data_IF_679765636314
#
_entry.id   IF_679765636314
#
_cell.length_a   1.000
_cell.length_b   1.000
_cell.length_c   1.000
_cell.angle_alpha   90.00
_cell.angle_beta   90.00
_cell.angle_gamma   90.00
#
_symmetry.space_group_name_H-M   'P 1'
#
loop_
_entity.id
_entity.type
_entity.pdbx_description
1 polymer ?
#
# COMPACT_ATOMS: atom_id res chain seq x y z
N UNK A 1 9.00 -21.08 21.22
CA UNK A 1 9.83 -21.24 19.71
C UNK A 1 11.33 -20.30 20.09
N UNK A 2 11.89 -20.70 19.40
CA UNK A 2 13.23 -20.16 19.39
C UNK A 2 13.53 -18.97 18.66
N UNK A 3 14.20 -18.23 19.59
CA UNK A 3 14.41 -16.48 19.35
C UNK A 3 14.50 -16.57 17.51
N UNK A 4 15.19 -16.82 16.82
CA UNK A 4 15.51 -17.08 15.77
C UNK A 4 14.17 -17.00 14.87
N UNK A 5 13.43 -18.21 15.32
CA UNK A 5 12.26 -18.70 14.24
C UNK A 5 11.42 -17.12 14.55
N UNK A 6 11.03 -16.59 15.47
CA UNK A 6 10.57 -15.25 16.03
C UNK A 6 11.00 -13.82 14.85
N UNK A 7 12.30 -14.23 15.06
CA UNK A 7 13.16 -12.78 13.93
C UNK A 7 12.42 -13.13 12.82
N UNK A 8 12.62 -14.56 12.46
CA UNK A 8 12.45 -15.22 11.08
C UNK A 8 10.93 -14.46 10.53
N UNK A 9 9.97 -14.90 11.54
CA UNK A 9 8.37 -14.85 11.44
C UNK A 9 8.51 -13.41 11.38
N UNK A 10 8.97 -12.13 12.10
CA UNK A 10 8.55 -10.49 12.30
C UNK A 10 8.97 -10.35 10.94
N UNK A 11 10.25 -10.74 10.44
CA UNK A 11 10.76 -10.15 9.10
C UNK A 11 9.92 -10.71 7.83
N UNK A 12 9.28 -12.33 7.75
CA UNK A 12 8.33 -12.14 6.39
C UNK A 12 7.21 -11.44 7.11
N UNK A 13 6.54 -11.32 7.54
CA UNK A 13 5.48 -10.37 8.43
C UNK A 13 5.48 -8.76 7.44
N UNK A 14 6.95 -8.36 7.42
CA UNK A 14 7.48 -7.14 6.72
C UNK A 14 7.33 -7.49 5.00
N UNK A 15 7.55 -8.39 4.38
CA UNK A 15 8.13 -8.76 3.37
C UNK A 15 6.54 -8.93 2.79
N UNK A 16 6.13 -9.67 3.09
CA UNK A 16 4.67 -9.95 2.51
C UNK A 16 3.37 -8.55 2.88
N UNK A 17 3.73 -7.79 3.55
CA UNK A 17 2.97 -6.33 3.70
C UNK A 17 3.52 -5.44 2.35
N UNK A 18 5.35 -5.75 2.20
CA UNK A 18 5.90 -4.74 1.01
C UNK A 18 5.26 -5.16 -0.21
N UNK A 19 5.30 -6.59 -0.62
CA UNK A 19 4.85 -7.46 -2.02
C UNK A 19 3.17 -7.31 -1.66
N UNK A 20 2.70 -7.20 -0.94
CA UNK A 20 1.20 -7.19 -1.03
C UNK A 20 0.67 -5.34 -0.80
N UNK A 21 1.23 -4.33 -0.89
CA UNK A 21 1.13 -3.10 -1.17
C UNK A 21 1.85 -2.50 -2.64
N UNK A 22 2.84 -3.17 -2.92
CA UNK A 22 3.86 -3.35 -4.48
C UNK A 22 2.92 -3.72 -5.16
N UNK A 23 2.02 -4.78 -4.94
CA UNK A 23 1.12 -5.57 -6.06
C UNK A 23 0.45 -4.57 -6.39
N UNK A 24 -0.85 -3.80 -5.26
CA UNK A 24 -1.65 -2.72 -5.24
C UNK A 24 -1.25 -1.48 -6.27
N UNK A 25 -0.06 -1.55 -5.87
CA UNK A 25 0.21 -0.31 -7.15
C UNK A 25 0.79 -0.34 -8.32
N UNK A 26 1.26 -2.21 -8.52
CA UNK A 26 1.72 -2.39 -9.77
C UNK A 26 -0.07 -2.61 -10.69
N UNK A 27 -1.07 -3.21 -10.38
CA UNK A 27 -2.32 -3.33 -10.55
C UNK A 27 -2.66 -1.86 -11.61
N UNK A 28 -2.53 -0.41 -10.98
CA UNK A 28 -2.92 0.72 -11.47
C UNK A 28 -1.65 0.84 -12.81
N UNK A 29 -0.60 0.48 -12.40
CA UNK A 29 0.39 0.57 -13.32
C UNK A 29 -0.10 0.01 -14.70
N UNK A 30 -0.48 -1.24 -14.58
CA UNK A 30 -0.66 -2.41 -15.71
C UNK A 30 -1.78 -1.78 -16.89
N UNK A 31 -3.02 -1.57 -15.35
CA UNK A 31 -4.13 -0.71 -16.16
C UNK A 31 -3.70 0.14 -17.00
N UNK A 32 -3.13 1.26 -16.82
CA UNK A 32 -3.14 2.87 -17.05
C UNK A 32 -1.91 1.92 -18.10
N UNK A 33 -1.16 1.12 -18.11
CA UNK A 33 -0.34 1.12 -19.37
C UNK A 33 -0.45 0.57 -20.58
N UNK A 34 -1.47 -0.81 -20.03
CA UNK A 34 -2.22 -1.60 -21.56
C UNK A 34 -3.33 -0.50 -21.71
N UNK A 35 -3.74 0.09 -21.30
CA UNK A 35 -4.95 1.55 -21.53
C UNK A 35 -4.38 1.99 -22.66
N UNK A 36 -2.98 2.84 -22.41
CA UNK A 36 -2.40 3.46 -23.31
C UNK A 36 -2.52 3.18 -24.55
N UNK A 37 -2.05 1.61 -24.81
CA UNK A 37 -1.91 0.79 -25.84
C UNK A 37 -3.04 0.64 -26.76
N UNK A 38 -4.22 0.80 -25.91
CA UNK A 38 -5.70 0.13 -26.05
C UNK A 38 -5.97 -0.67 -26.20
N UNK A 39 -5.45 -1.61 -25.16
CA UNK A 39 -5.71 -3.13 -24.58
C UNK A 39 -6.21 -3.31 -23.27
N UNK A 40 -7.49 -2.21 -23.56
CA UNK A 40 -8.12 -2.37 -22.07
C UNK A 40 -8.39 -3.58 -21.27
N UNK A 41 -9.12 -4.55 -22.13
CA UNK A 41 -9.87 -5.42 -21.42
C UNK A 41 -8.61 -6.34 -20.89
N UNK A 42 -7.55 -6.74 -21.86
CA UNK A 42 -6.37 -7.07 -21.48
C UNK A 42 -5.29 -6.24 -20.01
N UNK A 43 -5.45 -5.40 -19.87
CA UNK A 43 -5.37 -4.49 -18.77
C UNK A 43 -6.29 -4.84 -17.38
N UNK A 44 -7.30 -4.82 -17.43
CA UNK A 44 -8.27 -5.26 -16.04
C UNK A 44 -8.27 -6.83 -16.39
N UNK A 45 -8.08 -7.61 -16.92
CA UNK A 45 -8.11 -9.05 -16.71
C UNK A 45 -6.31 -9.39 -16.36
N UNK A 46 -5.25 -8.68 -16.76
CA UNK A 46 -3.59 -8.54 -15.94
C UNK A 46 -3.72 -8.15 -14.44
N UNK A 47 -5.02 -7.20 -14.46
CA UNK A 47 -5.06 -6.56 -12.80
C UNK A 47 -5.70 -7.40 -12.26
N UNK A 48 -6.78 -7.74 -12.32
CA UNK A 48 -7.83 -9.04 -11.26
C UNK A 48 -6.80 -10.22 -11.27
N UNK A 49 -5.51 -10.47 -12.01
CA UNK A 49 -4.44 -11.94 -11.65
C UNK A 49 -3.64 -11.18 -10.65
N UNK A 50 -3.36 -9.91 -10.99
CA UNK A 50 -2.38 -9.21 -9.66
C UNK A 50 -3.57 -8.88 -8.49
N UNK A 51 -4.28 -8.53 -8.39
CA UNK A 51 -5.35 -8.63 -7.52
C UNK A 51 -5.67 -10.06 -6.43
N UNK A 52 -5.79 -10.91 -6.97
CA UNK A 52 -5.91 -12.41 -6.29
C UNK A 52 -4.34 -12.99 -5.37
N UNK A 53 -3.57 -12.65 -6.37
CA UNK A 53 -1.89 -12.45 -5.68
C UNK A 53 -1.51 -11.75 -4.40
N UNK A 54 -2.07 -10.48 -4.57
CA UNK A 54 -2.22 -9.40 -3.39
C UNK A 54 -2.64 -9.80 -2.35
N UNK A 55 -4.02 -10.23 -2.36
CA UNK A 55 -4.73 -11.12 -1.42
C UNK A 55 -4.49 -12.21 -1.06
N UNK A 56 -3.65 -13.11 -1.77
CA UNK A 56 -2.99 -14.10 -0.44
C UNK A 56 -1.69 -13.48 0.31
N UNK A 57 -0.86 -12.64 -0.33
CA UNK A 57 0.23 -11.38 0.81
C UNK A 57 -0.40 -11.37 1.57
N UNK A 58 -1.65 -10.56 1.54
CA UNK A 58 -2.45 -9.63 2.39
C UNK A 58 -3.06 -10.84 3.76
N UNK A 59 -3.69 -12.15 3.49
CA UNK A 59 -4.32 -13.27 4.49
C UNK A 59 -2.69 -13.88 4.89
N UNK A 60 -1.68 -14.02 3.97
CA UNK A 60 -0.23 -14.37 5.20
C UNK A 60 0.40 -13.44 5.91
N UNK A 61 0.19 -12.34 5.77
CA UNK A 61 0.37 -10.97 6.66
C UNK A 61 -0.17 -11.52 7.80
N UNK A 62 -1.59 -11.12 8.12
CA UNK A 62 -2.98 -11.71 8.46
C UNK A 62 -2.31 -13.18 9.82
N UNK A 63 -2.07 -13.99 9.30
CA UNK A 63 -1.72 -15.27 9.79
C UNK A 63 -0.28 -14.93 10.36
N UNK A 64 0.99 -14.54 9.56
CA UNK A 64 1.97 -14.50 10.52
C UNK A 64 1.47 -13.13 11.83
N UNK A 65 0.38 -12.25 11.32
CA UNK A 65 1.06 -11.39 12.45
C UNK A 65 0.06 -12.04 13.13
N UNK A 66 -1.30 -12.60 13.69
CA UNK A 66 -2.05 -12.76 14.19
C UNK A 66 -0.93 -14.24 15.07
N UNK A 67 -0.34 -14.58 14.54
CA UNK A 67 0.69 -15.83 15.45
C UNK A 67 1.89 -15.44 16.24
N UNK A 68 2.15 -13.80 15.56
CA UNK A 68 3.44 -13.20 16.50
C UNK A 68 2.82 -12.71 17.70
N UNK A 69 1.61 -12.27 17.57
CA UNK A 69 0.83 -11.59 18.64
C UNK A 69 0.88 -12.58 19.70
N UNK A 70 0.54 -13.99 19.13
CA UNK A 70 0.22 -14.98 20.18
C UNK A 70 1.34 -15.75 20.76
N UNK A 71 2.63 -15.28 20.50
CA UNK A 71 3.54 -15.48 20.92
C UNK A 71 4.62 -14.16 21.87
N UNK A 72 3.67 -12.60 22.06
CA UNK A 72 4.34 -12.06 22.81
C UNK A 72 5.01 -11.11 21.90
N UNK A 73 5.77 -11.10 21.29
CA UNK A 73 6.23 -10.50 20.32
C UNK A 73 6.45 -8.99 20.95
N UNK A 74 7.40 -7.90 21.21
CA UNK A 74 7.90 -7.28 21.74
C UNK A 74 7.26 -5.84 20.31
N UNK A 75 7.11 -4.79 20.94
CA UNK A 75 6.27 -3.76 20.19
C UNK A 75 8.04 -3.16 19.05
N UNK A 76 8.57 -3.19 19.99
CA UNK A 76 9.92 -2.78 19.14
C UNK A 76 10.20 -3.63 18.10
N UNK A 77 10.01 -4.76 18.40
CA UNK A 77 10.75 -5.92 17.46
C UNK A 77 10.03 -5.98 15.92
N UNK A 78 8.52 -5.42 15.82
CA UNK A 78 7.59 -5.23 14.71
C UNK A 78 8.27 -3.93 14.28
N UNK A 79 8.52 -2.45 15.17
CA UNK A 79 8.73 -1.61 14.15
C UNK A 79 9.83 -1.30 13.28
N UNK A 80 11.06 -2.03 13.43
CA UNK A 80 12.02 -1.77 12.82
C UNK A 80 11.81 -2.86 11.32
N UNK A 81 11.41 -3.63 11.28
CA UNK A 81 10.79 -4.05 10.32
C UNK A 81 9.84 -3.68 9.39
N UNK A 82 8.83 -3.18 9.92
CA UNK A 82 7.75 -2.28 9.25
C UNK A 82 8.41 -0.82 8.87
N UNK A 83 9.38 -0.16 8.81
CA UNK A 83 9.85 0.80 8.71
C UNK A 83 10.54 0.38 7.33
N UNK A 84 11.25 -0.41 7.63
CA UNK A 84 11.72 -1.37 6.50
C UNK A 84 10.62 -1.67 5.69
N UNK A 85 10.04 -2.01 5.60
CA UNK A 85 9.00 -2.74 4.34
C UNK A 85 8.38 -1.49 3.49
N UNK A 86 7.78 -0.10 4.65
CA UNK A 86 7.60 0.77 4.43
C UNK A 86 8.55 1.82 3.25
N UNK A 87 9.64 1.97 3.73
CA UNK A 87 10.95 2.18 2.91
C UNK A 87 11.22 1.56 1.55
N UNK A 88 11.26 0.35 1.59
CA UNK A 88 11.11 -0.31 0.26
C UNK A 88 10.16 -0.25 -0.48
N UNK A 89 8.62 0.14 -0.05
CA UNK A 89 7.67 0.57 -1.05
C UNK A 89 7.64 1.92 -0.89
N UNK A 90 8.35 2.65 -0.58
CA UNK A 90 8.42 4.33 -1.22
C UNK A 90 9.86 4.34 -2.48
N UNK A 91 10.59 3.31 -2.36
CA UNK A 91 11.79 2.93 -3.18
C UNK A 91 10.62 2.46 -4.77
N UNK A 92 9.92 1.31 -4.53
CA UNK A 92 9.16 0.97 -5.43
C UNK A 92 8.52 2.08 -6.47
N UNK A 93 7.77 2.48 -5.57
CA UNK A 93 6.86 3.65 -6.12
C UNK A 93 7.32 4.56 -6.46
N UNK A 94 8.52 5.09 -6.32
CA UNK A 94 9.42 5.56 -6.94
C UNK A 94 9.94 5.45 -8.28
N UNK A 95 10.24 3.85 -8.35
CA UNK A 95 10.88 3.15 -9.65
C UNK A 95 9.72 3.25 -10.32
N UNK A 96 8.52 2.81 -10.18
CA UNK A 96 7.76 2.84 -11.08
C UNK A 96 6.96 3.86 -11.53
N UNK A 97 6.84 5.17 -10.88
CA UNK A 97 6.41 6.39 -11.32
C UNK A 97 7.49 7.01 -12.22
N UNK A 98 8.72 6.33 -12.05
CA UNK A 98 10.00 6.64 -13.26
C UNK A 98 9.83 6.12 -14.79
N UNK A 99 9.36 4.38 -14.41
CA UNK A 99 8.85 3.79 -15.16
C UNK A 99 7.88 4.13 -15.89
N UNK A 100 6.78 4.78 -15.52
CA UNK A 100 5.70 4.66 -15.98
C UNK A 100 6.34 6.29 -16.90
N UNK A 101 6.64 7.35 -16.32
CA UNK A 101 6.64 8.74 -17.49
C UNK A 101 7.74 8.17 -18.20
N UNK A 102 9.07 7.18 -18.41
CA UNK A 102 9.49 6.77 -19.38
C UNK A 102 8.94 6.33 -20.58
N UNK A 103 7.58 5.57 -20.02
CA UNK A 103 6.58 4.53 -21.25
C UNK A 103 5.87 5.57 -21.58
N UNK A 104 5.31 6.58 -20.96
CA UNK A 104 4.28 6.98 -21.97
C UNK A 104 4.63 8.30 -22.45
N UNK A 105 5.78 8.51 -23.13
CA UNK A 105 6.23 9.71 -23.90
C UNK A 105 5.68 11.20 -23.10
N UNK A 106 6.18 11.60 -22.22
CA UNK A 106 5.44 12.39 -21.65
C UNK A 106 6.35 13.80 -22.11
N UNK A 107 5.96 15.02 -22.36
CA UNK A 107 6.37 16.05 -22.88
C UNK A 107 6.38 16.61 -21.09
N UNK A 108 7.48 16.59 -20.36
CA UNK A 108 7.57 17.24 -18.56
C UNK A 108 7.00 18.09 -18.56
N UNK A 109 6.78 19.30 -19.28
CA UNK A 109 6.37 20.16 -19.00
C UNK A 109 4.89 20.54 -18.70
N UNK A 110 4.12 19.90 -19.47
CA UNK A 110 2.76 20.23 -20.06
C UNK A 110 2.12 19.72 -18.74
N UNK A 111 2.12 18.62 -18.15
CA UNK A 111 1.71 17.61 -17.47
C UNK A 111 1.57 17.37 -16.23
N UNK A 112 2.52 18.22 -15.47
CA UNK A 112 3.40 18.24 -14.26
C UNK A 112 2.18 18.87 -13.46
N UNK A 113 1.21 19.94 -13.78
CA UNK A 113 1.14 20.88 -13.45
C UNK A 113 -0.07 20.65 -12.43
N UNK A 114 -0.66 19.43 -12.68
CA UNK A 114 -1.93 18.94 -11.99
C UNK A 114 -1.99 17.65 -11.02
N UNK A 115 -0.58 17.42 -10.92
CA UNK A 115 -0.33 16.51 -9.46
C UNK A 115 -1.07 16.44 -8.56
N UNK A 116 -1.88 17.81 -8.09
CA UNK A 116 -2.99 17.87 -7.02
C UNK A 116 -4.49 17.49 -7.32
N UNK A 117 -4.61 17.09 -8.31
CA UNK A 117 -6.17 16.96 -8.70
C UNK A 117 -7.08 16.05 -7.67
N UNK A 118 -8.06 16.19 -7.16
CA UNK A 118 -9.23 15.23 -6.55
C UNK A 118 -8.86 14.19 -6.34
N UNK A 119 -8.56 13.31 -7.31
CA UNK A 119 -8.53 11.51 -7.68
C UNK A 119 -7.23 11.33 -6.82
N UNK A 120 -6.23 12.27 -6.91
CA UNK A 120 -4.83 11.82 -6.64
C UNK A 120 -4.84 12.12 -5.19
N UNK A 121 -5.45 13.00 -4.92
CA UNK A 121 -5.85 13.55 -3.16
C UNK A 121 -6.75 12.26 -2.42
N UNK A 122 -7.83 12.23 -3.07
CA UNK A 122 -7.99 11.12 -2.15
C UNK A 122 -7.86 9.65 -2.38
N UNK A 123 -6.67 9.00 -3.57
CA UNK A 123 -5.93 8.06 -3.39
C UNK A 123 -4.82 7.97 -2.38
N UNK A 124 -4.08 9.66 -1.97
CA UNK A 124 -3.47 9.77 -0.71
C UNK A 124 -3.66 9.42 0.52
N UNK A 125 -5.39 9.60 0.69
CA UNK A 125 -5.67 9.45 2.25
C UNK A 125 -6.34 8.30 2.11
N UNK A 126 -6.70 7.61 0.90
CA UNK A 126 -6.87 6.14 0.80
C UNK A 126 -5.99 5.49 0.97
N UNK A 127 -5.19 5.75 0.55
CA UNK A 127 -3.74 4.44 0.43
C UNK A 127 -2.73 5.30 2.41
N UNK A 128 -2.90 5.72 2.34
CA UNK A 128 -2.28 6.33 4.05
C UNK A 128 -3.12 6.05 5.34
N UNK A 129 -4.09 5.56 5.23
CA UNK A 129 -5.34 5.42 6.33
C UNK A 129 -5.43 3.85 5.82
N UNK A 130 -5.36 3.24 4.63
CA UNK A 130 -4.98 1.67 4.22
C UNK A 130 -3.75 1.05 5.38
N UNK A 131 -2.55 2.01 5.23
CA UNK A 131 -1.06 1.73 5.55
C UNK A 131 -1.58 1.78 7.16
N UNK A 132 -1.67 2.39 7.54
CA UNK A 132 -2.57 2.77 8.63
C UNK A 132 -3.18 2.14 9.45
N UNK A 133 -4.42 1.58 9.12
CA UNK A 133 -5.22 0.65 9.15
C UNK A 133 -4.61 -0.56 9.32
N UNK A 134 -3.61 -0.98 8.65
CA UNK A 134 -3.27 -2.53 8.96
C UNK A 134 -1.88 -2.09 10.15
N UNK A 135 -1.30 -1.25 10.21
CA UNK A 135 -0.09 -1.06 10.55
C UNK A 135 0.21 -0.82 12.90
N UNK A 136 -1.16 0.58 12.69
CA UNK A 136 -1.15 0.99 14.35
C UNK A 136 -2.10 -0.04 14.59
N UNK A 137 -2.81 -0.56 14.31
CA UNK A 137 -3.67 -2.01 15.46
C UNK A 137 -2.61 -3.13 15.36
N UNK A 138 -1.94 -3.42 14.47
CA UNK A 138 -0.80 -4.17 15.09
C UNK A 138 0.35 -3.22 15.93
N UNK A 139 0.73 -2.20 16.33
CA UNK A 139 1.90 -1.89 17.01
C UNK A 139 0.98 -1.52 18.40
N UNK A 140 -0.51 -1.29 18.36
CA UNK A 140 -1.41 -1.27 19.37
C UNK A 140 -1.56 -2.96 20.39
N UNK A 141 -1.12 -3.60 19.63
CA UNK A 141 -1.52 -5.19 19.65
C UNK A 141 -0.65 -5.55 20.43
N UNK A 142 0.44 -4.99 20.21
CA UNK A 142 1.95 -5.39 20.99
C UNK A 142 1.65 -4.77 22.52
N UNK A 143 1.07 -3.68 22.55
CA UNK A 143 1.26 -2.99 23.81
C UNK A 143 0.46 -3.26 25.04
N UNK A 144 -0.91 -4.06 24.26
CA UNK A 144 -2.43 -4.07 24.91
C UNK A 144 -2.87 -5.65 24.59
N UNK A 145 -1.74 -6.61 25.41
CA UNK A 145 -1.85 -7.84 24.67
C UNK A 145 -3.58 -8.34 25.19
N UNK A 146 -4.06 -7.57 26.29
CA UNK A 146 -5.49 -7.80 26.40
C UNK A 146 -6.71 -7.67 25.39
N UNK A 147 -6.73 -7.17 24.21
CA UNK A 147 -6.91 -6.56 23.18
C UNK A 147 -6.72 -6.83 22.17
N UNK A 148 -5.18 -8.17 21.81
CA UNK A 148 -4.68 -8.34 21.00
C UNK A 148 -5.53 -8.99 19.38
N UNK A 149 -6.62 -9.32 19.98
CA UNK A 149 -7.76 -10.20 18.63
C UNK A 149 -8.52 -9.22 18.36
N UNK A 150 -9.14 -7.95 19.17
CA UNK A 150 -10.36 -7.09 18.32
C UNK A 150 -9.03 -6.49 17.58
N UNK A 151 -8.23 -5.63 18.10
CA UNK A 151 -6.95 -4.76 17.38
C UNK A 151 -6.63 -5.78 16.37
N UNK A 152 -6.75 -6.91 15.87
CA UNK A 152 -6.87 -7.48 15.20
C UNK A 152 -7.77 -7.38 13.87
N UNK A 153 -8.68 -7.85 14.38
CA UNK A 153 -9.89 -7.79 13.37
C UNK A 153 -10.17 -6.49 13.29
N UNK A 154 -9.87 -5.35 13.92
CA UNK A 154 -10.29 -3.80 13.40
C UNK A 154 -9.37 -3.47 12.61
N UNK A 155 -7.87 -4.13 12.51
CA UNK A 155 -7.23 -4.06 11.24
C UNK A 155 -7.55 -4.23 9.96
N UNK A 156 -7.94 -5.50 10.27
CA UNK A 156 -8.46 -6.29 9.03
C UNK A 156 -9.72 -5.89 8.29
N UNK A 157 -10.88 -5.03 9.37
CA UNK A 157 -12.01 -4.35 8.63
C UNK A 157 -11.33 -2.61 8.49
N UNK A 158 -10.38 -2.19 8.79
CA UNK A 158 -9.95 -0.90 8.51
C UNK A 158 -9.10 -0.91 6.93
N UNK A 159 -8.57 -2.06 6.66
CA UNK A 159 -7.97 -2.25 5.43
C UNK A 159 -8.88 -2.62 4.56
N UNK A 160 -9.75 -3.50 4.68
CA UNK A 160 -11.18 -3.81 4.11
C UNK A 160 -11.43 -2.42 3.73
N UNK A 161 -12.30 -1.89 4.50
CA UNK A 161 -12.91 -0.45 4.25
C UNK A 161 -12.28 0.56 3.00
N UNK A 162 -10.66 0.76 3.61
CA UNK A 162 -10.41 1.99 2.51
C UNK A 162 -9.52 1.02 1.14
N UNK A 163 -9.80 -0.14 1.03
CA UNK A 163 -9.85 -1.25 0.09
C UNK A 163 -10.81 -1.02 -0.64
N UNK A 164 -11.96 -1.06 -0.50
CA UNK A 164 -13.33 -0.68 -0.73
C UNK A 164 -13.44 0.53 -1.39
N UNK A 165 -12.70 1.86 -0.83
CA UNK A 165 -12.98 3.19 -1.17
C UNK A 165 -12.16 3.05 -2.60
N UNK A 166 -10.50 2.79 -2.20
CA UNK A 166 -9.50 2.10 -3.57
C UNK A 166 -10.62 1.65 -4.38
N UNK A 167 -11.51 0.78 -4.26
CA UNK A 167 -11.82 -0.17 -5.42
C UNK A 167 -13.12 0.94 -6.67
N UNK A 168 -14.23 0.99 -5.16
CA UNK A 168 -15.31 2.12 -5.63
C UNK A 168 -15.24 3.21 -6.17
N UNK A 169 -14.26 4.02 -5.59
CA UNK A 169 -13.98 5.06 -6.16
C UNK A 169 -12.94 5.48 -6.43
N UNK A 170 -12.12 5.04 -6.29
CA UNK A 170 -10.88 5.77 -6.99
C UNK A 170 -10.63 4.91 -8.28
N UNK A 171 -10.63 3.54 -8.13
CA UNK A 171 -10.66 2.52 -9.76
C UNK A 171 -11.92 3.12 -10.56
N UNK A 172 -12.87 3.08 -10.15
CA UNK A 172 -13.75 3.67 -10.96
C UNK A 172 -14.17 4.77 -11.54
N UNK A 173 -13.45 5.73 -10.98
CA UNK A 173 -13.31 6.99 -11.75
C UNK A 173 -11.84 7.39 -12.68
N UNK A 174 -10.59 5.79 -12.43
CA UNK A 174 -9.82 5.56 -13.15
C UNK A 174 -10.33 4.74 -14.67
N UNK A 175 -11.35 4.15 -14.00
CA UNK A 175 -12.39 2.97 -15.46
C UNK A 175 -12.63 4.04 -16.54
N UNK A 176 -13.28 5.27 -15.83
CA UNK A 176 -14.00 6.16 -16.61
C UNK A 176 -13.10 7.10 -17.65
N UNK A 177 -11.50 7.66 -17.01
CA UNK A 177 -10.86 8.08 -17.68
C UNK A 177 -10.08 7.04 -18.56
N UNK A 178 -10.26 5.93 -18.57
CA UNK A 178 -9.34 5.04 -19.23
C UNK A 178 -10.56 4.65 -20.81
N UNK A 179 -11.90 4.74 -20.53
CA UNK A 179 -12.99 4.66 -20.98
C UNK A 179 -12.85 5.88 -22.55
N UNK A 180 -13.16 7.01 -21.76
CA UNK A 180 -12.82 8.50 -22.25
C UNK A 180 -11.99 8.77 -22.68
N UNK A 181 -10.90 8.45 -23.06
CA UNK A 181 -9.63 9.13 -23.31
C UNK A 181 -8.85 10.36 -22.97
N UNK A 182 -9.57 10.71 -21.64
CA UNK A 182 -8.68 11.20 -20.82
C UNK A 182 -7.42 11.40 -20.55
N UNK A 183 -6.95 12.45 -19.78
CA UNK A 183 -5.75 12.84 -18.88
C UNK A 183 -5.29 11.22 -18.25
N UNK A 184 -5.35 10.08 -18.41
CA UNK A 184 -4.62 8.94 -18.12
C UNK A 184 -3.39 8.97 -17.34
N UNK A 185 -2.45 9.70 -18.34
CA UNK A 185 -1.14 9.33 -18.28
C UNK A 185 -0.60 10.63 -17.02
N UNK A 186 -1.10 11.75 -16.78
CA UNK A 186 -1.22 12.67 -15.75
C UNK A 186 -2.15 11.86 -14.47
N UNK A 187 -2.79 11.41 -14.63
CA UNK A 187 -3.78 11.27 -13.29
C UNK A 187 -3.29 10.36 -12.88
N UNK A 188 -2.35 8.97 -13.55
CA UNK A 188 -1.97 7.77 -13.38
C UNK A 188 -0.46 7.63 -12.14
N UNK A 189 0.25 9.21 -13.31
CA UNK A 189 1.36 9.72 -12.75
C UNK A 189 1.45 9.91 -11.35
N UNK A 190 0.42 11.02 -11.55
CA UNK A 190 0.17 11.66 -9.59
C UNK A 190 -0.25 11.09 -8.72
N UNK A 191 -1.34 9.81 -9.20
CA UNK A 191 -1.37 9.04 -8.16
C UNK A 191 -0.27 7.97 -7.85
N UNK A 192 0.91 7.84 -8.82
CA UNK A 192 2.21 7.07 -8.20
C UNK A 192 2.53 8.01 -7.02
N UNK A 193 2.93 9.38 -7.67
CA UNK A 193 3.93 10.21 -7.12
C UNK A 193 2.82 10.87 -5.66
N UNK A 194 1.93 10.88 -4.98
CA UNK A 194 0.87 11.02 -3.94
C UNK A 194 0.94 9.94 -3.46
N UNK A 195 1.04 8.34 -3.60
CA UNK A 195 1.53 7.33 -2.98
C UNK A 195 3.07 7.05 -2.09
N UNK A 196 3.88 7.72 -3.35
CA UNK A 196 5.35 7.66 -2.18
C UNK A 196 5.21 8.80 -1.28
N UNK A 197 4.60 9.76 -1.77
CA UNK A 197 4.25 10.68 -0.54
C UNK A 197 3.06 10.06 1.08
N UNK A 198 2.50 9.06 1.01
CA UNK A 198 1.63 8.26 1.95
C UNK A 198 2.38 7.76 2.12
N UNK A 199 3.29 7.05 1.52
CA UNK A 199 4.07 6.19 2.29
C UNK A 199 5.17 6.78 3.14
N UNK A 200 5.74 7.88 3.08
CA UNK A 200 6.71 8.66 3.67
C UNK A 200 5.88 9.17 5.20
N UNK A 201 4.98 9.70 4.80
CA UNK A 201 3.86 9.81 5.80
C UNK A 201 3.70 8.87 6.54
N UNK A 202 3.76 7.50 5.84
CA UNK A 202 3.59 6.57 6.98
C UNK A 202 4.46 6.05 7.81
N UNK A 203 5.72 6.36 7.18
CA UNK A 203 7.11 5.97 7.96
C UNK A 203 7.03 7.09 8.76
N UNK A 204 6.86 8.37 8.86
CA UNK A 204 6.94 9.79 9.81
C UNK A 204 5.99 9.44 10.47
N UNK A 205 4.58 8.46 10.65
CA UNK A 205 3.72 8.55 11.43
C UNK A 205 4.54 7.21 12.31
N UNK A 206 4.79 6.23 12.07
CA UNK A 206 5.26 4.78 12.70
C UNK A 206 6.62 5.28 13.37
N UNK A 207 7.33 6.13 12.75
CA UNK A 207 9.00 6.55 13.82
C UNK A 207 8.48 7.43 14.87
N UNK A 208 7.15 8.02 14.86
CA UNK A 208 6.90 9.54 15.83
C UNK A 208 6.09 8.56 16.67
N UNK A 209 5.56 7.47 17.04
CA UNK A 209 4.65 6.50 17.71
C UNK A 209 5.81 6.04 18.02
N UNK A 210 6.34 5.47 17.57
CA UNK A 210 8.15 4.64 18.27
C UNK A 210 8.58 5.17 19.13
N UNK A 211 9.01 6.76 18.81
CA UNK A 211 9.46 7.66 19.84
C UNK A 211 8.55 7.99 20.96
N UNK A 212 7.45 7.94 21.10
CA UNK A 212 6.88 8.52 21.99
C UNK A 212 6.03 7.22 22.82
N UNK A 213 6.26 6.28 22.62
CA UNK A 213 6.16 4.55 23.32
C UNK A 213 7.21 4.45 23.87
N UNK A 214 8.58 4.87 23.28
CA UNK A 214 9.77 3.99 24.12
C UNK A 214 10.65 5.29 24.92
N UNK A 215 10.30 6.69 24.71
CA UNK A 215 10.87 7.72 25.49
C UNK A 215 9.63 8.63 25.86
#
# INVERSE_FOLDING_TARGET
MNSETLTIAVWALAIFLFIAQSLEHYQIYIKSSLSIKGTIAKGYNSAMKIMVVNRLFIVSYYFIFGFLIDYGVAFREFVVPLIFSLFFLCIANLLMARRYRSTAIIDASERVGNVWNTLSISNAVATYFNLLGIIIPLLIASILPEYRLTLSNSSFLFNTAFVLINVFVIESRLAKLYDTRGDVVGATYSIMVVRTLSSVCAILTVGTLYVFIVF
#
